data_IF_525853995231
#
_entry.id   IF_525853995231
#
_cell.length_a   1.000
_cell.length_b   1.000
_cell.length_c   1.000
_cell.angle_alpha   90.00
_cell.angle_beta   90.00
_cell.angle_gamma   90.00
#
_symmetry.space_group_name_H-M   'P 1'
#
loop_
_entity.id
_entity.type
_entity.pdbx_description
1 polymer ?
#
# COMPACT_ATOMS: atom_id res chain seq x y z
N UNK A 1 -4.56 15.16 -1.21
CA UNK A 1 -3.33 14.76 -2.22
C UNK A 1 -2.57 15.90 -2.54
N UNK A 2 -1.00 16.16 -2.85
CA UNK A 2 -0.84 17.28 -2.72
C UNK A 2 -0.77 17.59 -4.54
N UNK A 3 -1.26 16.71 -5.73
CA UNK A 3 -1.48 16.36 -6.88
C UNK A 3 -2.71 17.35 -7.43
N UNK A 4 -3.15 17.58 -6.37
CA UNK A 4 -4.66 18.29 -7.12
C UNK A 4 -4.21 19.89 -6.77
N UNK A 5 -3.34 20.58 -6.29
CA UNK A 5 -2.54 21.60 -6.03
C UNK A 5 -1.27 21.92 -7.17
N UNK A 6 -0.66 20.65 -7.34
CA UNK A 6 0.36 20.69 -8.00
C UNK A 6 0.60 20.15 -9.44
N UNK A 7 -0.73 19.33 -10.21
CA UNK A 7 -0.65 19.53 -11.23
C UNK A 7 -1.34 20.13 -12.04
N UNK A 8 -2.25 21.82 -11.39
CA UNK A 8 -2.58 23.32 -12.45
C UNK A 8 -1.21 23.45 -12.49
N UNK A 9 0.09 23.87 -11.47
CA UNK A 9 1.16 24.44 -11.38
C UNK A 9 2.08 23.49 -12.32
N UNK A 10 1.76 22.67 -12.63
CA UNK A 10 2.76 22.00 -13.59
C UNK A 10 2.35 22.10 -14.95
N UNK A 11 0.59 22.71 -15.23
CA UNK A 11 0.41 22.53 -16.48
C UNK A 11 0.77 24.37 -17.09
N UNK A 12 1.00 24.89 -16.15
CA UNK A 12 1.75 26.77 -16.17
C UNK A 12 3.33 26.81 -16.05
N UNK A 13 4.16 25.39 -16.62
CA UNK A 13 5.17 25.22 -16.62
C UNK A 13 6.44 25.38 -15.05
N UNK A 14 5.79 25.31 -14.14
CA UNK A 14 6.05 25.59 -12.53
C UNK A 14 6.27 24.30 -12.48
N UNK A 15 6.41 23.41 -12.86
CA UNK A 15 6.57 21.56 -12.45
C UNK A 15 7.31 21.17 -11.87
N UNK A 16 8.58 22.10 -11.75
CA UNK A 16 9.72 22.12 -10.55
C UNK A 16 9.81 22.47 -9.66
N UNK A 17 8.95 23.95 -9.40
CA UNK A 17 8.61 24.10 -8.01
C UNK A 17 7.55 22.95 -7.12
N UNK A 18 6.48 22.43 -8.42
CA UNK A 18 5.48 22.24 -7.53
C UNK A 18 6.51 20.60 -6.88
N UNK A 19 7.06 20.13 -7.48
CA UNK A 19 7.87 19.10 -7.07
C UNK A 19 9.12 19.62 -5.43
N UNK A 20 9.49 20.23 -6.21
CA UNK A 20 10.39 20.86 -4.77
C UNK A 20 9.43 20.83 -3.49
N UNK A 21 8.34 21.99 -3.46
CA UNK A 21 7.19 21.96 -2.39
C UNK A 21 6.83 20.74 -2.14
N UNK A 22 6.13 19.83 -2.74
CA UNK A 22 6.17 18.27 -2.01
C UNK A 22 7.00 17.95 -1.61
N UNK A 23 8.44 17.31 -2.09
CA UNK A 23 9.51 16.87 -1.43
C UNK A 23 9.40 17.69 0.03
N UNK A 24 9.99 19.05 -0.01
CA UNK A 24 10.34 19.30 1.26
C UNK A 24 8.76 18.86 2.39
N UNK A 25 7.93 19.67 1.71
CA UNK A 25 6.51 19.02 2.79
C UNK A 25 6.48 17.80 3.25
N UNK A 26 6.74 16.97 2.70
CA UNK A 26 6.78 15.61 2.72
C UNK A 26 7.75 15.25 4.14
N UNK A 27 8.92 15.96 3.71
CA UNK A 27 10.05 15.63 3.90
C UNK A 27 9.89 15.95 5.67
N UNK A 28 9.68 17.39 5.99
CA UNK A 28 9.03 17.80 7.10
C UNK A 28 8.10 17.39 7.90
N UNK A 29 7.38 16.58 7.34
CA UNK A 29 5.90 16.34 7.90
C UNK A 29 6.30 14.95 8.19
N UNK A 30 7.39 14.21 7.47
CA UNK A 30 7.76 12.75 7.86
C UNK A 30 8.88 13.30 9.09
N UNK A 31 9.57 14.27 9.38
CA UNK A 31 10.72 14.74 10.26
C UNK A 31 9.55 14.97 11.65
N UNK A 32 8.96 15.44 11.61
CA UNK A 32 7.60 16.19 12.28
C UNK A 32 7.37 14.74 13.25
N UNK A 33 6.77 14.06 12.30
CA UNK A 33 5.57 12.42 12.63
C UNK A 33 6.75 11.31 13.55
N UNK A 34 8.16 11.58 13.07
CA UNK A 34 9.13 10.78 13.55
C UNK A 34 9.53 11.26 14.82
N UNK A 35 9.57 12.18 15.08
CA UNK A 35 9.86 12.85 16.52
C UNK A 35 8.45 12.85 16.98
N UNK A 36 7.43 12.71 16.46
CA UNK A 36 5.68 12.73 17.66
C UNK A 36 5.87 11.05 17.93
N UNK A 37 6.28 9.98 17.05
CA UNK A 37 6.31 8.81 17.33
C UNK A 37 7.25 8.32 18.37
N UNK A 38 8.63 8.65 18.58
CA UNK A 38 9.55 8.66 19.21
C UNK A 38 8.49 8.87 20.56
N UNK A 39 8.12 10.49 20.42
CA UNK A 39 8.09 10.64 22.36
C UNK A 39 6.44 9.90 22.40
N UNK A 40 5.73 9.95 21.97
CA UNK A 40 4.73 9.16 21.97
C UNK A 40 4.42 7.18 22.42
N UNK A 41 5.35 6.89 21.52
CA UNK A 41 6.12 5.57 21.80
C UNK A 41 5.65 4.75 22.69
N UNK A 42 6.18 5.75 24.47
CA UNK A 42 6.07 4.95 25.46
C UNK A 42 5.06 4.76 25.77
N UNK A 43 4.10 5.59 26.21
CA UNK A 43 2.74 6.02 26.72
C UNK A 43 2.05 5.13 25.22
N UNK A 44 1.92 5.07 24.38
CA UNK A 44 1.47 3.56 23.60
C UNK A 44 1.72 2.62 23.86
N UNK A 45 3.23 2.11 24.40
CA UNK A 45 3.52 0.49 24.54
C UNK A 45 2.48 -0.04 26.02
N UNK A 46 2.29 1.45 26.83
CA UNK A 46 1.59 0.91 28.09
C UNK A 46 0.43 0.60 27.84
N UNK A 47 -0.13 1.70 27.14
CA UNK A 47 -1.67 1.13 26.86
C UNK A 47 -1.75 -0.14 25.94
N UNK A 48 -1.12 -0.32 24.93
CA UNK A 48 -0.73 -1.53 24.34
C UNK A 48 -1.03 -3.00 24.92
N UNK A 49 0.04 -2.85 26.31
CA UNK A 49 0.23 -4.17 27.26
C UNK A 49 -1.13 -3.81 28.07
N UNK A 50 -1.95 -3.17 28.22
CA UNK A 50 -3.04 -3.36 29.04
C UNK A 50 -4.40 -3.50 27.80
N UNK A 51 -3.99 -4.22 26.98
CA UNK A 51 -5.05 -4.76 25.85
C UNK A 51 -5.58 -6.00 26.22
N UNK A 52 -6.37 -6.34 26.42
CA UNK A 52 -7.17 -7.68 26.54
C UNK A 52 -7.61 -8.90 24.83
N UNK A 53 -8.06 -9.74 25.08
CA UNK A 53 -8.48 -10.32 24.14
C UNK A 53 -10.02 -9.53 23.06
N UNK A 54 -10.75 -8.65 24.02
CA UNK A 54 -12.18 -8.44 23.61
C UNK A 54 -11.25 -6.64 22.94
N UNK A 55 -10.48 -6.23 23.34
CA UNK A 55 -10.05 -4.69 22.31
C UNK A 55 -8.57 -5.40 21.54
N UNK A 56 -8.52 -6.35 21.33
CA UNK A 56 -7.52 -6.99 19.90
C UNK A 56 -8.26 -7.32 19.26
N UNK A 57 -9.21 -7.68 19.66
CA UNK A 57 -11.08 -8.59 18.78
C UNK A 57 -11.50 -6.83 17.79
N UNK A 58 -11.93 -5.95 18.45
CA UNK A 58 -12.32 -4.84 18.85
C UNK A 58 -11.49 -4.13 17.66
N UNK A 59 -10.22 -3.71 17.82
CA UNK A 59 -9.40 -3.36 16.71
C UNK A 59 -8.87 -4.25 15.55
N UNK A 60 -8.86 -5.53 15.13
CA UNK A 60 -8.84 -6.37 14.04
C UNK A 60 -10.32 -5.81 13.72
N UNK A 61 -11.64 -5.69 14.25
CA UNK A 61 -12.67 -5.50 13.32
C UNK A 61 -12.99 -3.73 12.60
N UNK A 62 -12.11 -2.88 13.63
CA UNK A 62 -11.71 -1.90 12.84
C UNK A 62 -11.27 -1.59 12.16
N UNK A 63 -9.83 -1.86 12.00
CA UNK A 63 -9.19 -2.35 10.76
C UNK A 63 -9.49 -2.98 9.47
N UNK A 64 -10.01 -4.00 9.47
CA UNK A 64 -10.53 -4.03 8.55
C UNK A 64 -11.86 -3.53 8.22
N UNK A 65 -12.51 -2.65 9.30
CA UNK A 65 -13.59 -1.61 8.56
C UNK A 65 -12.83 -0.35 7.73
N UNK A 66 -12.16 -0.06 8.59
CA UNK A 66 -10.98 1.13 7.74
C UNK A 66 -10.73 1.17 6.40
N UNK A 67 -9.90 -0.71 6.13
CA UNK A 67 -9.43 -1.12 4.82
C UNK A 67 -11.10 -1.20 3.90
N UNK A 68 -12.10 -1.60 4.53
CA UNK A 68 -13.24 -1.27 3.64
C UNK A 68 -13.77 -0.43 3.45
N UNK A 69 -13.66 1.11 4.33
CA UNK A 69 -13.85 2.46 4.04
C UNK A 69 -13.14 3.16 3.02
N UNK A 70 -11.54 2.84 2.62
CA UNK A 70 -10.58 3.31 1.84
C UNK A 70 -11.01 3.04 0.56
N UNK A 71 -11.98 2.14 -0.51
CA UNK A 71 -12.05 1.21 -1.65
C UNK A 71 -13.10 1.82 -2.43
N UNK A 72 -13.31 3.73 -2.45
CA UNK A 72 -13.94 4.24 -2.88
C UNK A 72 -14.52 4.24 -4.32
N UNK A 73 -14.08 3.27 -5.82
CA UNK A 73 -14.29 2.98 -6.98
C UNK A 73 -15.33 1.49 -6.99
N UNK A 74 -14.45 0.63 -6.12
CA UNK A 74 -14.84 -0.90 -6.56
C UNK A 74 -14.61 -1.96 -6.01
N UNK A 75 -15.28 -1.59 -4.61
CA UNK A 75 -15.35 -2.89 -3.54
C UNK A 75 -14.91 -4.16 -3.56
N UNK A 76 -15.28 -4.66 -4.62
CA UNK A 76 -15.00 -6.07 -5.02
C UNK A 76 -13.37 -6.18 -5.29
N UNK A 77 -13.26 -5.73 -5.89
CA UNK A 77 -11.84 -5.27 -6.61
C UNK A 77 -10.40 -5.34 -5.22
N UNK A 78 -11.19 -4.64 -4.73
CA UNK A 78 -10.18 -4.08 -3.42
C UNK A 78 -10.36 -4.98 -2.36
N UNK A 79 -11.94 -5.38 -1.92
CA UNK A 79 -11.59 -6.58 -1.14
C UNK A 79 -10.60 -8.02 -1.18
N UNK A 80 -11.02 -8.46 -2.89
CA UNK A 80 -10.20 -9.30 -3.47
C UNK A 80 -8.53 -9.15 -3.24
N UNK A 81 -7.69 -7.95 -3.56
CA UNK A 81 -6.39 -7.78 -3.85
C UNK A 81 -6.30 -7.13 -1.82
N UNK A 82 -7.21 -7.36 -1.39
CA UNK A 82 -7.22 -6.79 0.20
C UNK A 82 -6.93 -8.35 0.60
N UNK A 83 -7.43 -9.35 0.45
CA UNK A 83 -7.58 -10.98 0.64
C UNK A 83 -6.22 -11.41 0.10
N UNK A 84 -5.47 -10.80 -1.11
CA UNK A 84 -4.17 -11.13 -1.53
C UNK A 84 -3.38 -10.52 -0.73
N UNK A 85 -2.93 -10.19 -0.53
CA UNK A 85 -2.39 -8.64 0.54
C UNK A 85 -2.70 -9.64 1.89
N UNK A 86 -3.42 -9.97 2.82
CA UNK A 86 -3.59 -10.36 3.60
C UNK A 86 -2.59 -11.98 3.56
N UNK A 87 -3.35 -12.68 2.64
CA UNK A 87 -2.64 -14.07 2.36
C UNK A 87 -1.61 -14.22 2.25
N UNK A 88 -0.51 -13.34 1.53
CA UNK A 88 0.60 -13.06 1.46
C UNK A 88 1.30 -12.60 2.91
N UNK A 89 0.58 -11.68 3.81
CA UNK A 89 0.96 -11.68 5.16
C UNK A 89 1.14 -12.69 5.83
N UNK A 90 0.51 -14.22 5.49
CA UNK A 90 0.00 -14.89 6.37
C UNK A 90 1.72 -16.09 6.27
N UNK A 91 2.18 -16.22 4.67
CA UNK A 91 3.36 -16.42 4.94
C UNK A 91 4.72 -15.96 6.02
N UNK A 92 5.53 -17.22 6.59
CA UNK A 92 6.38 -17.23 7.23
C UNK A 92 6.37 -17.87 8.52
N UNK A 93 7.01 -17.64 10.06
CA UNK A 93 6.90 -17.69 11.15
C UNK A 93 5.68 -16.84 11.53
N UNK A 94 4.90 -17.70 12.20
CA UNK A 94 3.58 -17.08 13.22
C UNK A 94 4.63 -16.54 14.93
N UNK A 95 4.97 -15.33 14.84
CA UNK A 95 5.42 -14.47 16.18
C UNK A 95 4.85 -14.99 17.56
N UNK A 96 3.87 -15.55 17.28
CA UNK A 96 2.92 -15.56 18.59
C UNK A 96 3.15 -17.39 19.04
N UNK A 97 3.51 -18.10 18.00
CA UNK A 97 3.17 -19.87 18.41
C UNK A 97 4.47 -20.25 17.83
N UNK A 98 5.26 -19.17 16.71
CA UNK A 98 6.81 -19.79 16.32
C UNK A 98 6.57 -21.13 15.21
N UNK A 99 5.22 -21.38 14.82
CA UNK A 99 4.87 -21.77 13.70
C UNK A 99 5.36 -21.80 12.37
N UNK A 100 6.03 -22.43 11.20
CA UNK A 100 6.04 -21.93 10.21
C UNK A 100 4.61 -22.56 9.65
N UNK A 101 4.06 -21.09 8.53
CA UNK A 101 2.63 -21.31 7.73
C UNK A 101 3.52 -21.10 6.24
N UNK A 102 3.18 -21.49 5.44
CA UNK A 102 3.21 -21.35 3.59
C UNK A 102 4.63 -21.68 3.53
N UNK A 103 5.40 -21.79 4.29
CA UNK A 103 7.05 -21.90 3.86
C UNK A 103 7.44 -22.92 2.60
N UNK A 104 6.64 -24.21 3.00
CA UNK A 104 7.41 -25.21 2.12
C UNK A 104 8.12 -25.59 2.12
N UNK A 105 9.33 -25.66 3.41
CA UNK A 105 10.37 -26.06 3.65
C UNK A 105 11.80 -25.17 3.09
N UNK A 106 11.21 -23.73 2.52
CA UNK A 106 11.91 -23.24 1.64
C UNK A 106 12.85 -22.40 3.28
N UNK A 107 13.86 -22.27 3.54
CA UNK A 107 14.84 -21.15 4.29
C UNK A 107 14.34 -19.43 3.96
N UNK A 108 14.24 -19.26 2.46
CA UNK A 108 14.09 -18.01 2.35
C UNK A 108 12.36 -17.68 2.81
N UNK A 109 11.54 -18.49 3.09
CA UNK A 109 10.35 -18.67 3.01
C UNK A 109 9.57 -18.55 4.51
N UNK A 110 10.90 -18.71 5.18
CA UNK A 110 10.86 -18.32 6.69
C UNK A 110 10.63 -16.99 7.82
N UNK A 111 11.21 -16.23 6.95
CA UNK A 111 11.07 -14.43 7.23
C UNK A 111 9.51 -14.14 6.71
N UNK A 112 9.17 -14.80 5.63
CA UNK A 112 8.02 -14.23 5.50
C UNK A 112 8.03 -13.19 4.24
N UNK A 113 7.05 -12.81 3.19
CA UNK A 113 7.45 -12.16 2.30
C UNK A 113 7.83 -10.15 2.57
N UNK A 114 8.86 -10.20 2.02
CA UNK A 114 9.33 -8.58 2.57
C UNK A 114 8.29 -7.71 2.28
N UNK A 115 7.66 -6.87 3.06
CA UNK A 115 7.18 -5.62 2.55
C UNK A 115 7.16 -4.78 1.43
N UNK A 116 8.29 -4.41 1.76
CA UNK A 116 9.18 -3.48 0.69
C UNK A 116 9.83 -4.06 -0.56
N UNK A 117 9.35 -5.66 -0.86
CA UNK A 117 9.73 -6.12 -1.96
C UNK A 117 8.86 -6.22 -2.58
N UNK A 118 6.90 -6.26 -1.95
CA UNK A 118 6.04 -6.60 -2.26
C UNK A 118 5.70 -5.39 -2.87
N UNK A 119 5.79 -4.63 -2.01
CA UNK A 119 5.37 -2.64 -2.75
C UNK A 119 5.99 -2.40 -3.61
N UNK A 120 6.95 -2.60 -4.07
CA UNK A 120 7.98 -1.90 -5.04
C UNK A 120 8.01 -3.02 -6.10
N UNK A 121 7.92 -4.29 -5.82
CA UNK A 121 7.43 -5.55 -7.16
C UNK A 121 5.77 -5.05 -7.60
N UNK A 122 4.85 -4.78 -7.00
CA UNK A 122 3.56 -4.32 -7.34
C UNK A 122 3.43 -3.16 -8.14
N UNK A 123 4.19 -2.46 -7.43
CA UNK A 123 4.00 -0.52 -8.55
C UNK A 123 5.06 -1.06 -9.06
N UNK A 124 6.20 -1.30 -9.90
CA UNK A 124 6.68 -1.63 -10.96
C UNK A 124 6.14 -2.61 -11.81
N UNK A 125 5.23 -3.67 -11.21
CA UNK A 125 5.05 -4.15 -12.23
C UNK A 125 3.52 -3.63 -12.91
N UNK A 126 2.98 -2.78 -12.27
CA UNK A 126 1.74 -2.04 -12.64
C UNK A 126 2.39 -0.98 -13.59
N UNK A 127 3.26 0.06 -12.93
CA UNK A 127 3.93 1.11 -14.05
C UNK A 127 4.11 -0.02 -15.69
N UNK A 128 5.06 -0.53 -15.21
CA UNK A 128 5.01 -1.11 -16.88
C UNK A 128 4.12 -1.96 -17.39
N UNK A 129 2.76 -2.50 -17.28
CA UNK A 129 1.50 -2.60 -17.55
C UNK A 129 1.07 -1.04 -18.45
N UNK A 130 0.90 -0.29 -17.56
CA UNK A 130 0.34 1.28 -17.74
C UNK A 130 1.29 1.36 -19.35
N UNK A 131 2.79 1.31 -18.76
CA UNK A 131 4.01 2.27 -19.86
C UNK A 131 3.59 1.15 -21.26
N UNK A 132 2.97 -0.38 -21.24
CA UNK A 132 2.88 -0.77 -22.48
C UNK A 132 1.66 -0.75 -22.89
N UNK A 133 0.45 0.11 -22.23
CA UNK A 133 -1.11 0.45 -22.95
C UNK A 133 -0.67 1.49 -23.23
N UNK A 134 0.03 2.45 -22.74
CA UNK A 134 -0.29 3.70 -23.77
C UNK A 134 1.24 3.96 -25.02
N UNK A 135 1.94 2.97 -24.87
CA UNK A 135 2.51 2.56 -25.95
C UNK A 135 1.42 2.90 -27.65
N UNK A 136 2.19 3.38 -28.63
CA UNK A 136 1.59 3.16 -29.84
C UNK A 136 1.29 2.04 -30.50
N UNK A 137 1.62 0.62 -30.18
CA UNK A 137 1.62 -0.33 -30.28
C UNK A 137 0.49 -0.99 -29.17
N UNK A 138 0.65 -0.79 -27.97
CA UNK A 138 -0.74 -1.01 -27.15
C UNK A 138 -2.08 -0.54 -27.49
N UNK A 139 -2.36 0.89 -27.79
CA UNK A 139 -2.91 1.54 -28.36
C UNK A 139 -3.90 1.27 -29.85
N UNK A 140 -3.11 0.35 -30.51
CA UNK A 140 -3.63 -0.12 -31.93
C UNK A 140 -4.26 -1.55 -31.52
N UNK A 141 -3.89 -2.49 -30.51
CA UNK A 141 -4.42 -3.36 -29.92
C UNK A 141 -5.96 -3.28 -29.04
N UNK A 142 -5.66 -1.93 -28.02
CA UNK A 142 -7.27 -2.13 -27.50
C UNK A 142 -7.96 -1.56 -28.22
N UNK A 143 -8.09 -0.63 -29.44
CA UNK A 143 -8.83 -0.22 -30.93
C UNK A 143 -9.08 -1.78 -31.78
N UNK A 144 -8.50 -2.30 -31.60
CA UNK A 144 -9.09 -3.38 -32.30
C UNK A 144 -9.86 -4.10 -31.61
N UNK A 145 -9.96 -4.78 -30.05
CA UNK A 145 -10.25 -5.45 -29.71
C UNK A 145 -11.72 -4.87 -29.11
N UNK A 146 -11.73 -3.43 -29.63
CA UNK A 146 -13.11 -2.46 -29.23
C UNK A 146 -14.05 -2.52 -30.34
N UNK A 147 -13.29 -3.03 -31.42
CA UNK A 147 -13.95 -2.94 -32.97
C UNK A 147 -14.68 -4.60 -32.94
N UNK A 148 -14.50 -5.63 -32.48
CA UNK A 148 -15.19 -6.96 -32.50
C UNK A 148 -16.34 -7.25 -31.44
N UNK A 149 -16.38 -6.28 -30.69
CA UNK A 149 -17.62 -6.09 -29.53
C UNK A 149 -18.43 -5.66 -29.73
N UNK A 150 -18.79 -5.26 -31.31
CA UNK A 150 -19.89 -4.55 -32.03
C UNK A 150 -20.09 -5.15 -33.06
#
# INVERSE_FOLDING_TARGET
MTALDGYPMAQQGRGGVALSISAVSSFVGSTIAIGGIILFAPVLAQWSLAFGPAEYFALMIFAIACLGSMMAENPLKSFLAALIGLGLATVGVDANTGVYRFTFDSVHLSDGVQFIVVVIGLFSVSEILLMLESTSGGQKLVRKNRTHAV
#
